data_IF_983007435661
#
_entry.id   IF_983007435661
#
_cell.length_a   1.000
_cell.length_b   1.000
_cell.length_c   1.000
_cell.angle_alpha   90.00
_cell.angle_beta   90.00
_cell.angle_gamma   90.00
#
_symmetry.space_group_name_H-M   'P 1'
#
loop_
_entity.id
_entity.type
_entity.pdbx_description
1 polymer ?
#
# COMPACT_ATOMS: atom_id res chain seq x y z
N UNK A 1 -4.90 6.00 13.94
CA UNK A 1 -5.50 5.48 13.03
C UNK A 1 -5.25 4.17 12.30
N UNK A 2 -5.67 2.80 12.26
CA UNK A 2 -4.56 1.76 11.89
C UNK A 2 -5.09 2.27 10.37
N UNK A 3 -3.84 1.70 9.59
CA UNK A 3 -3.43 1.42 8.28
C UNK A 3 -3.04 0.31 7.59
N UNK A 4 -3.53 -0.28 6.43
CA UNK A 4 -2.94 -1.34 5.91
C UNK A 4 -2.48 -0.94 4.44
N UNK A 5 -1.64 -1.72 3.79
CA UNK A 5 -0.88 -1.39 2.90
C UNK A 5 -1.08 -2.57 1.54
N UNK A 6 -1.46 -1.87 0.49
CA UNK A 6 -1.96 -2.75 -0.62
C UNK A 6 -1.19 -2.63 -1.50
N UNK A 7 -0.33 -4.21 -1.96
CA UNK A 7 0.45 -4.14 -3.29
C UNK A 7 -0.55 -4.79 -4.24
N UNK A 8 -0.45 -4.27 -5.26
CA UNK A 8 -1.10 -4.92 -6.52
C UNK A 8 0.27 -5.55 -7.60
N UNK A 9 0.61 -6.72 -7.43
CA UNK A 9 1.28 -7.18 -8.12
C UNK A 9 1.26 -7.90 -9.72
N UNK A 10 -0.04 -7.73 -9.86
CA UNK A 10 -0.42 -8.13 -11.54
C UNK A 10 -1.65 -7.51 -11.71
N UNK A 11 -2.51 -7.97 -12.65
CA UNK A 11 -3.70 -7.27 -13.43
C UNK A 11 -5.21 -8.00 -12.90
N UNK A 12 -5.13 -8.93 -11.39
CA UNK A 12 -5.90 -9.47 -11.62
C UNK A 12 -6.57 -8.97 -9.73
N UNK A 13 -7.53 -8.84 -9.06
CA UNK A 13 -8.19 -8.87 -7.94
C UNK A 13 -7.10 -10.19 -7.01
N UNK A 14 -7.04 -11.10 -7.62
CA UNK A 14 -6.87 -11.87 -6.43
C UNK A 14 -4.91 -12.14 -6.37
N UNK A 15 -4.31 -10.78 -7.43
CA UNK A 15 -2.92 -10.66 -7.55
C UNK A 15 -2.60 -9.42 -6.42
N UNK A 16 -3.09 -9.61 -5.17
CA UNK A 16 -3.08 -8.86 -4.23
C UNK A 16 -2.70 -9.16 -3.21
N UNK A 17 -1.13 -8.33 -2.33
CA UNK A 17 -1.09 -8.88 -1.01
C UNK A 17 -0.81 -7.62 -0.10
N UNK A 18 -1.88 -7.91 1.37
CA UNK A 18 -1.97 -6.86 2.03
C UNK A 18 -1.29 -7.29 3.40
N UNK A 19 -0.10 -5.77 3.82
CA UNK A 19 0.46 -5.59 4.72
C UNK A 19 -0.18 -5.28 5.46
N UNK A 20 0.10 -5.36 6.80
CA UNK A 20 0.10 -4.72 8.16
C UNK A 20 1.27 -4.06 8.86
N UNK A 21 1.85 -4.46 8.60
CA UNK A 21 3.69 -3.73 8.60
C UNK A 21 3.87 -3.23 7.92
N UNK A 22 3.85 -1.46 8.31
CA UNK A 22 4.75 -0.47 7.68
C UNK A 22 6.10 -0.31 7.27
N UNK A 23 7.18 -1.30 8.21
CA UNK A 23 8.21 -1.46 7.96
C UNK A 23 8.44 -2.72 6.51
N UNK A 24 7.36 -3.74 6.48
CA UNK A 24 7.15 -4.62 5.78
C UNK A 24 7.15 -4.02 4.33
N UNK A 25 5.89 -3.37 4.28
CA UNK A 25 5.70 -2.59 3.01
C UNK A 25 6.29 -1.92 2.42
N UNK A 26 7.34 -1.28 3.01
CA UNK A 26 8.65 -0.26 2.65
C UNK A 26 8.97 -0.96 2.26
N UNK A 27 9.61 -2.03 2.63
CA UNK A 27 10.35 -3.13 2.53
C UNK A 27 10.63 -3.88 0.98
N UNK A 28 9.13 -3.95 0.96
CA UNK A 28 8.61 -4.65 -0.34
C UNK A 28 8.59 -3.81 -2.03
N UNK A 29 8.25 -1.98 -1.61
CA UNK A 29 8.55 -1.23 -2.58
C UNK A 29 9.77 -0.74 -2.63
N UNK A 30 10.97 -1.74 -2.12
CA UNK A 30 11.82 -0.86 -2.47
C UNK A 30 12.59 -2.16 -3.51
N UNK A 31 12.14 -3.49 -3.35
CA UNK A 31 12.32 -4.73 -4.20
C UNK A 31 11.63 -4.91 -5.39
N UNK A 32 10.38 -4.04 -5.67
CA UNK A 32 9.14 -3.21 -6.50
C UNK A 32 9.66 -2.44 -6.85
N UNK A 33 10.69 -1.31 -7.57
CA UNK A 33 10.27 -0.23 -7.06
C UNK A 33 9.69 0.45 -8.51
N UNK A 34 9.15 0.09 -9.70
CA UNK A 34 8.34 0.86 -10.68
C UNK A 34 7.09 0.29 -10.17
N UNK A 35 6.73 -0.33 -8.70
CA UNK A 35 4.97 -0.71 -8.41
C UNK A 35 4.95 0.11 -7.08
N UNK A 36 3.33 0.79 -6.72
CA UNK A 36 3.40 1.57 -5.58
C UNK A 36 2.30 0.04 -4.73
N UNK A 37 2.66 0.77 -3.21
CA UNK A 37 1.87 0.18 -2.17
C UNK A 37 0.83 1.38 -1.79
N UNK A 38 -0.19 1.14 -1.95
CA UNK A 38 -1.38 1.96 -1.44
C UNK A 38 -1.25 1.87 0.20
N UNK A 39 -1.78 2.70 0.76
CA UNK A 39 -1.82 3.22 2.06
C UNK A 39 -3.36 3.49 1.77
N UNK A 40 -4.44 2.21 3.29
CA UNK A 40 -5.81 2.16 2.87
C UNK A 40 -5.89 2.53 4.80
N UNK A 41 -6.71 3.50 4.72
CA UNK A 41 -6.84 3.78 6.36
C UNK A 41 -8.14 3.20 6.64
N UNK A 42 -8.54 2.90 8.50
CA UNK A 42 -9.77 2.57 8.88
C UNK A 42 -10.84 3.45 9.20
N UNK A 43 -11.87 3.07 8.10
CA UNK A 43 -13.17 3.92 8.52
C UNK A 43 -14.21 3.54 8.98
N UNK A 44 -15.32 4.02 9.27
CA UNK A 44 -16.61 3.25 9.42
C UNK A 44 -16.93 2.27 8.72
N UNK A 45 -16.75 2.63 7.76
CA UNK A 45 -17.16 1.55 6.77
C UNK A 45 -16.34 -0.04 6.37
N UNK A 46 -14.91 0.33 7.00
CA UNK A 46 -13.87 -0.81 6.79
C UNK A 46 -12.58 -0.03 6.27
N UNK A 47 -11.33 -0.70 5.43
CA UNK A 47 -10.22 0.38 5.12
C UNK A 47 -10.70 0.62 3.51
N UNK A 48 -10.42 1.88 3.40
CA UNK A 48 -10.67 2.36 2.07
C UNK A 48 -9.07 3.60 1.37
N UNK A 49 -9.45 3.70 0.23
CA UNK A 49 -7.77 4.37 0.09
C UNK A 49 -7.79 5.58 0.30
N UNK A 50 -6.47 6.11 1.00
CA UNK A 50 -6.53 7.51 1.16
C UNK A 50 -5.83 7.98 0.13
N UNK A 51 -5.11 7.48 -1.07
CA UNK A 51 -4.83 8.00 -1.93
C UNK A 51 -2.93 8.12 -1.89
N UNK A 52 -2.38 7.72 -0.81
CA UNK A 52 -1.41 7.91 -0.10
C UNK A 52 -0.68 6.42 -0.55
N UNK A 53 0.43 6.90 -0.82
CA UNK A 53 1.55 5.40 -1.17
C UNK A 53 2.92 5.38 -1.00
N UNK A 54 3.27 4.34 -1.21
CA UNK A 54 4.96 4.25 -0.69
C UNK A 54 5.38 3.74 -2.75
N UNK A 55 6.52 4.25 -2.94
CA UNK A 55 6.93 3.68 -4.28
C UNK A 55 8.36 4.30 -4.02
N UNK A 56 9.39 2.69 -4.30
CA UNK A 56 10.90 2.48 -3.80
C UNK A 56 11.53 3.52 -2.57
N UNK A 57 10.42 2.78 -1.74
CA UNK A 57 10.58 3.28 0.13
C UNK A 57 10.32 4.73 0.47
N UNK A 58 9.84 5.60 -0.93
CA UNK A 58 9.22 6.96 -0.38
C UNK A 58 8.00 6.98 -0.37
N UNK A 59 7.46 7.92 0.85
CA UNK A 59 6.25 8.02 0.66
C UNK A 59 5.73 9.66 -0.11
N UNK A 60 5.03 8.86 -0.57
CA UNK A 60 3.75 10.35 -1.80
C UNK A 60 2.51 10.23 -0.99
N UNK A 61 2.57 11.51 -1.19
CA UNK A 61 0.96 12.16 -0.46
C UNK A 61 0.59 12.50 -1.65
N UNK A 62 -0.67 11.76 -1.98
CA UNK A 62 -1.83 12.57 -3.44
C UNK A 62 -2.72 13.09 -2.86
N UNK A 63 -2.40 14.30 -2.18
CA UNK A 63 -3.58 15.08 -1.85
C UNK A 63 -4.76 15.67 -2.77
#
# INVERSE_FOLDING_TARGET
MEFVYVFLYGCEWEDVVIFLSKEEAIAESIKHPNNIIEIFGKTTTGYTPTYNYYKNGEFFQNA
#
